data_IF_318081740833
#
_entry.id   IF_318081740833
#
_cell.length_a   1.000
_cell.length_b   1.000
_cell.length_c   1.000
_cell.angle_alpha   90.00
_cell.angle_beta   90.00
_cell.angle_gamma   90.00
#
_symmetry.space_group_name_H-M   'P 1'
#
loop_
_entity.id
_entity.type
_entity.pdbx_description
1 polymer ?
#
# COMPACT_ATOMS: atom_id res chain seq x y z
N UNK A 1 57.17 -2.04 -39.20
CA UNK A 1 56.23 -2.49 -37.91
C UNK A 1 56.87 -1.91 -36.74
N UNK A 2 55.80 -1.98 -35.94
CA UNK A 2 56.26 -1.89 -34.15
C UNK A 2 54.86 -1.50 -33.69
N UNK A 3 54.55 -0.74 -33.95
CA UNK A 3 52.90 0.26 -33.32
C UNK A 3 51.55 -0.40 -32.62
N UNK A 4 50.98 -1.78 -33.20
CA UNK A 4 50.12 -2.78 -32.73
C UNK A 4 51.12 -3.68 -32.06
N UNK A 5 52.55 -3.65 -32.02
CA UNK A 5 53.30 -4.59 -30.74
C UNK A 5 53.40 -3.90 -29.33
N UNK A 6 53.76 -2.50 -29.93
CA UNK A 6 53.72 -1.47 -29.06
C UNK A 6 52.03 -1.62 -27.91
N UNK A 7 50.74 -1.49 -28.53
CA UNK A 7 49.45 -1.61 -28.36
C UNK A 7 49.17 -2.99 -27.45
N UNK A 8 49.82 -4.01 -28.31
CA UNK A 8 49.56 -5.47 -27.25
C UNK A 8 50.22 -5.52 -25.78
N UNK A 9 51.41 -4.85 -25.79
CA UNK A 9 52.44 -4.91 -25.28
C UNK A 9 51.86 -4.12 -23.80
N UNK A 10 51.29 -2.76 -23.94
CA UNK A 10 50.39 -2.09 -23.38
C UNK A 10 49.31 -2.75 -22.44
N UNK A 11 48.64 -3.22 -22.99
CA UNK A 11 47.70 -4.43 -22.85
C UNK A 11 47.67 -5.78 -22.00
N UNK A 12 49.23 -6.39 -22.44
CA UNK A 12 49.34 -7.59 -21.33
C UNK A 12 50.31 -6.83 -20.31
N UNK A 13 50.77 -5.85 -20.07
CA UNK A 13 51.62 -5.47 -19.03
C UNK A 13 50.55 -5.00 -17.86
N UNK A 14 49.49 -4.48 -17.89
CA UNK A 14 48.35 -4.53 -17.07
C UNK A 14 47.78 -5.92 -16.32
N UNK A 15 48.48 -6.48 -15.70
CA UNK A 15 48.31 -7.50 -14.91
C UNK A 15 46.92 -7.24 -13.96
N UNK A 16 45.91 -7.33 -14.97
CA UNK A 16 44.46 -7.30 -13.93
C UNK A 16 43.98 -8.65 -13.60
N UNK A 17 44.58 -8.95 -12.82
CA UNK A 17 43.90 -10.08 -12.29
C UNK A 17 42.52 -10.15 -11.58
N UNK A 18 42.05 -11.32 -12.93
CA UNK A 18 40.32 -10.54 -12.88
C UNK A 18 39.71 -11.20 -11.04
N UNK A 19 40.55 -11.75 -10.08
CA UNK A 19 40.37 -11.54 -9.00
C UNK A 19 40.00 -10.20 -7.89
N UNK A 20 40.99 -9.49 -8.68
CA UNK A 20 40.63 -8.46 -7.87
C UNK A 20 39.80 -7.37 -8.29
N UNK A 21 40.20 -7.33 -9.42
CA UNK A 21 38.78 -6.46 -9.86
C UNK A 21 37.40 -7.06 -10.38
N UNK A 22 37.30 -8.54 -9.69
CA UNK A 22 35.69 -8.75 -9.60
C UNK A 22 35.24 -8.32 -8.06
N UNK A 23 36.45 -8.40 -7.00
CA UNK A 23 35.82 -7.55 -5.37
C UNK A 23 35.65 -6.83 -5.39
N UNK A 24 36.87 -5.94 -6.28
CA UNK A 24 36.42 -4.46 -6.31
C UNK A 24 35.08 -4.19 -6.90
N UNK A 25 34.76 -4.73 -8.30
CA UNK A 25 33.36 -5.06 -8.43
C UNK A 25 32.26 -5.11 -8.01
N UNK A 26 32.00 -6.22 -7.04
CA UNK A 26 31.49 -6.61 -5.64
C UNK A 26 31.10 -5.42 -4.42
N UNK A 27 32.14 -4.71 -4.12
CA UNK A 27 32.88 -3.65 -3.36
C UNK A 27 31.78 -2.78 -3.34
N UNK A 28 31.89 -2.50 -5.00
CA UNK A 28 31.21 -0.99 -5.43
C UNK A 28 29.72 -1.73 -5.19
N UNK A 29 29.40 -2.49 -6.16
CA UNK A 29 27.94 -3.38 -6.28
C UNK A 29 27.04 -3.32 -4.81
N UNK A 30 27.98 -3.98 -3.93
CA UNK A 30 27.23 -3.98 -2.60
C UNK A 30 27.20 -2.83 -1.96
N UNK A 31 28.00 -1.65 -2.20
CA UNK A 31 27.93 -0.02 -1.47
C UNK A 31 26.87 0.77 -1.97
N UNK A 32 26.95 0.37 -3.52
CA UNK A 32 25.64 1.13 -4.20
C UNK A 32 24.51 0.49 -4.27
N UNK A 33 24.40 -0.96 -3.83
CA UNK A 33 23.08 -1.89 -3.39
C UNK A 33 22.35 -1.28 -2.24
N UNK A 34 23.54 -1.51 -1.00
CA UNK A 34 22.58 -0.49 0.52
C UNK A 34 22.65 0.99 0.58
N UNK A 35 22.90 1.73 -0.45
CA UNK A 35 23.04 3.22 -0.47
C UNK A 35 21.93 3.56 -1.12
N UNK A 36 21.67 2.61 -2.27
CA UNK A 36 19.82 2.57 -2.80
C UNK A 36 18.58 1.93 -1.73
N UNK A 37 18.83 1.17 -1.00
CA UNK A 37 18.01 0.72 0.63
C UNK A 37 17.85 1.48 1.00
N UNK A 38 18.83 2.18 1.85
CA UNK A 38 18.76 3.24 2.44
C UNK A 38 18.09 4.76 1.90
N UNK A 39 18.35 4.91 0.36
CA UNK A 39 17.54 5.59 -0.37
C UNK A 39 15.63 5.77 -0.06
N UNK A 40 15.51 4.41 -0.79
CA UNK A 40 14.13 4.10 -0.31
C UNK A 40 13.56 3.99 0.93
N UNK A 41 14.17 3.08 1.99
CA UNK A 41 13.89 3.91 2.82
C UNK A 41 13.67 4.63 3.47
N UNK A 42 14.24 5.66 3.40
CA UNK A 42 14.44 7.12 3.74
C UNK A 42 12.95 7.89 2.96
N UNK A 43 13.16 7.30 1.41
CA UNK A 43 11.89 7.86 0.51
C UNK A 43 10.79 7.64 1.35
N UNK A 44 10.85 6.16 1.74
CA UNK A 44 9.31 5.37 1.97
C UNK A 44 8.67 6.07 3.26
N UNK A 45 9.56 6.03 4.08
CA UNK A 45 9.52 6.62 5.59
C UNK A 45 8.71 8.18 5.31
N UNK A 46 9.59 9.09 4.50
CA UNK A 46 9.04 10.41 4.75
C UNK A 46 7.75 10.32 3.98
N UNK A 47 7.11 9.84 2.93
CA UNK A 47 6.06 9.73 2.16
C UNK A 47 5.11 9.52 3.12
N UNK A 48 5.16 8.20 3.80
CA UNK A 48 4.24 7.61 5.02
C UNK A 48 4.35 8.75 6.33
N UNK A 49 5.29 9.56 6.71
CA UNK A 49 5.22 10.03 7.73
C UNK A 49 4.73 11.58 7.33
N UNK A 50 4.89 12.26 6.41
CA UNK A 50 4.18 13.29 5.84
C UNK A 50 2.40 13.07 5.01
N UNK A 51 2.31 12.20 4.98
CA UNK A 51 0.74 11.89 4.70
C UNK A 51 0.19 12.22 3.07
N UNK A 52 1.50 13.51 2.51
CA UNK A 52 1.16 14.02 1.21
C UNK A 52 1.76 13.36 -0.09
N UNK A 53 1.66 13.19 -0.95
CA UNK A 53 2.29 13.05 -2.27
C UNK A 53 1.63 13.77 -3.50
N UNK A 54 2.05 15.00 -4.02
CA UNK A 54 2.46 15.54 -5.12
C UNK A 54 0.70 16.39 -4.86
N UNK A 55 1.04 16.60 -3.96
CA UNK A 55 -0.69 17.54 -3.51
C UNK A 55 -1.47 16.88 -3.33
N UNK A 56 -1.63 15.66 -3.14
CA UNK A 56 -2.61 14.49 -3.26
C UNK A 56 -2.61 14.15 -1.57
N UNK A 57 -3.54 14.29 -0.75
CA UNK A 57 -3.46 13.24 0.40
C UNK A 57 -3.83 11.91 0.45
N UNK A 58 -2.85 11.10 0.70
CA UNK A 58 -2.88 9.37 0.49
C UNK A 58 -3.99 9.10 1.96
N UNK A 59 -4.30 10.20 3.06
CA UNK A 59 -5.59 10.01 4.18
C UNK A 59 -6.42 9.78 3.51
N UNK A 60 -7.14 10.87 2.40
CA UNK A 60 -8.08 10.85 1.76
C UNK A 60 -8.61 10.33 0.58
N UNK A 61 -7.25 9.93 0.16
CA UNK A 61 -7.22 9.05 -1.24
C UNK A 61 -7.67 6.94 -0.81
N UNK A 62 -7.12 7.10 0.54
CA UNK A 62 -7.47 5.58 1.40
C UNK A 62 -8.93 5.74 1.86
N UNK A 63 -9.49 6.75 1.82
CA UNK A 63 -10.46 6.88 2.82
C UNK A 63 -11.62 6.66 1.38
N UNK A 64 -10.95 7.69 0.71
CA UNK A 64 -12.16 6.82 -1.04
C UNK A 64 -11.84 5.84 -1.57
N UNK A 65 -10.62 4.92 -1.11
CA UNK A 65 -10.73 3.67 -1.62
C UNK A 65 -11.45 2.61 -0.66
N UNK A 66 -11.98 3.52 0.33
CA UNK A 66 -12.39 2.02 1.51
C UNK A 66 -13.67 2.23 1.98
N UNK A 67 -13.88 3.38 1.97
CA UNK A 67 -15.50 3.99 2.32
C UNK A 67 -15.90 3.93 1.05
N UNK A 68 -16.82 2.99 0.59
CA UNK A 68 -17.75 2.27 -0.06
C UNK A 68 -19.02 3.98 -0.61
N UNK A 69 -19.08 3.59 -1.51
CA UNK A 69 -19.66 5.25 -2.00
C UNK A 69 -20.66 5.69 -1.15
N UNK A 70 -20.66 6.79 -0.43
CA UNK A 70 -21.91 7.40 0.40
C UNK A 70 -22.90 7.46 -0.53
N UNK A 71 -23.81 6.69 -0.99
CA UNK A 71 -24.94 7.41 -1.97
C UNK A 71 -25.84 8.68 -0.73
N UNK A 72 -25.97 9.53 -0.82
CA UNK A 72 -26.49 10.63 -0.79
C UNK A 72 -28.08 9.81 -0.88
N UNK A 73 -28.83 9.31 -0.48
CA UNK A 73 -30.42 8.92 -0.40
C UNK A 73 -31.23 10.11 -0.66
N UNK A 74 -32.22 10.43 -1.45
CA UNK A 74 -32.96 11.66 -1.61
C UNK A 74 -33.68 11.09 -0.72
N UNK A 75 -34.51 12.12 -0.08
CA UNK A 75 -36.06 11.81 0.90
C UNK A 75 -37.20 11.63 0.25
N UNK A 76 -37.41 10.95 0.06
CA UNK A 76 -38.99 10.84 -0.55
C UNK A 76 -40.04 11.36 -0.11
N UNK A 77 -41.22 12.23 -0.64
CA UNK A 77 -42.33 12.58 0.40
C UNK A 77 -43.42 11.65 0.63
N UNK A 78 -44.03 12.05 1.99
CA UNK A 78 -45.16 10.78 2.36
C UNK A 78 -46.02 11.31 1.30
N UNK A 79 -47.22 10.31 0.69
CA UNK A 79 -48.48 9.78 0.52
C UNK A 79 -49.43 10.24 1.79
N UNK A 80 -50.29 11.00 1.43
CA UNK A 80 -51.55 10.52 2.23
C UNK A 80 -52.89 10.03 1.58
N UNK A 81 -53.36 10.15 2.42
CA UNK A 81 -55.01 9.54 1.63
C UNK A 81 -56.10 11.41 1.71
N UNK A 82 -57.20 11.07 1.68
CA UNK A 82 -58.09 11.95 1.51
C UNK A 82 -58.44 12.77 3.17
N UNK A 83 -58.07 11.74 4.22
CA UNK A 83 -58.19 12.05 5.62
C UNK A 83 -57.03 12.98 6.45
N UNK A 84 -55.58 12.17 5.65
CA UNK A 84 -54.07 13.19 5.84
C UNK A 84 -53.69 12.19 6.48
N UNK A 85 -54.04 10.45 6.66
CA UNK A 85 -53.31 9.04 7.00
C UNK A 85 -52.26 9.21 5.99
N UNK A 86 -51.12 8.65 6.59
CA UNK A 86 -50.09 8.51 5.39
C UNK A 86 -50.14 6.80 5.07
N UNK A 87 -50.12 6.63 4.11
CA UNK A 87 -50.11 5.49 3.27
C UNK A 87 -48.75 4.98 2.61
N UNK A 88 -47.88 6.06 1.75
CA UNK A 88 -46.77 5.06 2.20
C UNK A 88 -45.72 6.33 2.27
N UNK A 89 -44.44 5.64 3.13
CA UNK A 89 -43.48 6.69 3.63
C UNK A 89 -42.19 5.93 3.30
N UNK A 90 -41.05 6.82 3.31
CA UNK A 90 -39.94 6.34 3.20
C UNK A 90 -38.93 5.70 4.36
N UNK A 91 -38.67 4.25 4.08
CA UNK A 91 -37.93 3.43 4.86
C UNK A 91 -36.43 3.88 5.16
N UNK A 92 -35.89 4.15 6.08
CA UNK A 92 -34.28 3.76 6.07
C UNK A 92 -33.74 2.31 6.56
N UNK A 93 -33.65 1.67 5.47
CA UNK A 93 -33.03 0.65 5.64
C UNK A 93 -31.51 0.10 5.92
N UNK A 94 -30.90 -0.54 6.69
CA UNK A 94 -29.73 -0.81 7.33
C UNK A 94 -29.61 -2.08 6.98
N UNK A 95 -28.15 -2.38 6.26
CA UNK A 95 -27.92 -3.91 6.03
C UNK A 95 -26.24 -4.08 7.25
N UNK A 96 -26.58 -4.91 8.19
CA UNK A 96 -25.62 -5.63 8.59
C UNK A 96 -24.87 -6.63 8.56
N UNK A 97 -23.75 -6.53 8.27
CA UNK A 97 -23.00 -7.78 7.94
C UNK A 97 -22.07 -8.29 9.42
N UNK A 98 -22.09 -9.51 9.76
CA UNK A 98 -20.43 -10.32 10.76
C UNK A 98 -20.28 -11.38 10.02
N UNK A 99 -18.29 -11.10 10.26
CA UNK A 99 -18.21 -12.41 10.42
C UNK A 99 -18.35 -13.15 11.19
N UNK A 100 -18.24 -14.74 10.86
CA UNK A 100 -18.68 -15.55 11.67
C UNK A 100 -17.41 -16.75 11.87
N UNK A 101 -16.56 -16.63 10.77
CA UNK A 101 -14.69 -17.36 10.85
C UNK A 101 -13.88 -17.08 12.03
N UNK A 102 -14.22 -17.90 12.66
CA UNK A 102 -13.20 -17.73 13.70
C UNK A 102 -11.46 -17.54 13.57
N UNK A 103 -11.13 -17.72 12.15
CA UNK A 103 -9.69 -17.41 11.68
C UNK A 103 -9.66 -16.47 11.16
N UNK A 104 -10.78 -15.41 11.29
CA UNK A 104 -10.74 -13.91 10.73
C UNK A 104 -10.10 -12.91 11.91
N UNK A 105 -8.47 -12.86 11.82
CA UNK A 105 -7.89 -12.50 13.02
C UNK A 105 -6.73 -11.49 12.45
N UNK A 106 -6.22 -10.39 13.27
CA UNK A 106 -5.43 -9.46 12.99
C UNK A 106 -4.34 -9.88 13.72
N UNK A 107 -3.25 -10.61 13.90
CA UNK A 107 -2.51 -11.02 14.99
C UNK A 107 -3.52 -11.31 16.02
N UNK A 108 -3.37 -11.12 17.31
CA UNK A 108 -4.01 -11.82 18.63
C UNK A 108 -5.50 -11.29 18.58
N UNK A 109 -5.74 -10.04 17.86
CA UNK A 109 -7.06 -9.47 17.84
C UNK A 109 -7.93 -10.37 16.74
N UNK A 110 -9.23 -10.54 17.13
CA UNK A 110 -10.49 -11.23 16.41
C UNK A 110 -10.85 -10.13 15.94
N UNK A 111 -11.76 -10.40 14.72
CA UNK A 111 -11.71 -9.65 13.98
C UNK A 111 -13.54 -10.56 13.63
N UNK A 112 -13.89 -11.43 14.24
CA UNK A 112 -15.26 -12.04 13.92
C UNK A 112 -16.04 -11.85 14.82
N UNK A 113 -17.78 -11.93 14.92
CA UNK A 113 -18.12 -11.77 15.78
C UNK A 113 -18.85 -13.13 17.12
N UNK A 114 -18.62 -12.85 18.35
CA UNK A 114 -18.31 -13.48 18.98
C UNK A 114 -20.26 -14.17 19.17
N UNK A 115 -20.12 -15.11 19.82
CA UNK A 115 -21.87 -15.36 20.24
C UNK A 115 -21.68 -15.09 21.39
N UNK A 116 -22.79 -14.25 22.20
CA UNK A 116 -23.18 -13.99 23.35
C UNK A 116 -23.76 -14.89 24.02
N UNK A 117 -23.22 -15.65 25.30
CA UNK A 117 -23.84 -16.54 25.74
C UNK A 117 -24.63 -15.98 26.60
N UNK A 118 -26.35 -15.42 26.56
CA UNK A 118 -26.70 -15.22 27.69
C UNK A 118 -27.12 -16.08 29.15
N UNK A 119 -26.40 -15.88 30.11
CA UNK A 119 -26.94 -17.09 31.28
C UNK A 119 -28.08 -16.72 32.00
N UNK A 120 -29.10 -17.40 31.70
CA UNK A 120 -30.45 -17.38 32.83
C UNK A 120 -30.17 -17.33 34.37
#
# INVERSE_FOLDING_TARGET
MRMIEKIRQYFKKKNLSTRNNRKKVGIILFATSIGLFFLFVARLSYIVVVGDVAGESLETQTKNLYQGSEVVKAKRGTIYDRNGEAIAEDATSYSLYAVLSENYRNGDEKLYAEQKTLRS
#
